data_IF_140867309097
#
_entry.id   IF_140867309097
#
_cell.length_a   1.000
_cell.length_b   1.000
_cell.length_c   1.000
_cell.angle_alpha   90.00
_cell.angle_beta   90.00
_cell.angle_gamma   90.00
#
_symmetry.space_group_name_H-M   'P 1'
#
loop_
_entity.id
_entity.type
_entity.pdbx_description
1 polymer ?
#
# COMPACT_ATOMS: atom_id res chain seq x y z
N UNK A 1 17.99 -15.21 -11.41
CA UNK A 1 16.90 -15.10 -11.12
C UNK A 1 16.19 -14.04 -11.60
N UNK A 2 14.68 -14.17 -12.40
CA UNK A 2 14.22 -13.16 -13.47
C UNK A 2 13.18 -12.06 -12.38
N UNK A 3 13.88 -10.69 -12.26
CA UNK A 3 13.24 -9.65 -12.39
C UNK A 3 11.91 -9.73 -13.49
N UNK A 4 11.14 -10.19 -12.68
CA UNK A 4 9.65 -9.49 -13.34
C UNK A 4 9.37 -8.25 -13.63
N UNK A 5 9.55 -7.30 -14.62
CA UNK A 5 8.64 -6.27 -14.40
C UNK A 5 7.33 -6.44 -14.11
N UNK A 6 7.02 -6.68 -12.98
CA UNK A 6 5.60 -6.04 -12.03
C UNK A 6 5.39 -4.92 -12.13
N UNK A 7 4.18 -4.27 -12.99
CA UNK A 7 3.74 -3.12 -13.37
C UNK A 7 3.49 -2.51 -11.82
N UNK A 8 3.42 -1.40 -11.65
CA UNK A 8 3.22 -0.37 -10.44
C UNK A 8 1.64 -0.07 -10.50
N UNK A 9 0.78 -0.47 -9.31
CA UNK A 9 -0.57 0.10 -9.01
C UNK A 9 -0.42 1.41 -8.00
N UNK A 10 -1.37 1.93 -8.46
CA UNK A 10 -1.69 3.13 -7.22
C UNK A 10 -2.71 2.87 -6.31
N UNK A 11 -2.29 3.08 -5.27
CA UNK A 11 -3.25 2.84 -3.50
C UNK A 11 -3.42 4.11 -3.00
N UNK A 12 -4.63 4.30 -2.99
CA UNK A 12 -4.93 5.20 -1.92
C UNK A 12 -4.88 4.78 -0.61
N UNK A 13 -4.37 5.49 0.43
CA UNK A 13 -4.49 5.36 1.91
C UNK A 13 -5.26 6.41 2.66
N UNK A 14 -6.07 6.14 3.27
CA UNK A 14 -6.78 7.21 4.00
C UNK A 14 -5.98 7.20 5.80
N UNK A 15 -5.88 8.11 6.28
CA UNK A 15 -5.37 8.07 7.63
C UNK A 15 -5.85 9.18 8.01
N UNK A 16 -6.20 8.87 9.51
CA UNK A 16 -6.89 9.68 10.59
C UNK A 16 -5.61 10.57 11.33
N UNK A 17 -5.83 11.94 11.54
CA UNK A 17 -4.92 12.32 12.14
C UNK A 17 -5.55 13.40 13.24
N UNK A 18 -5.80 13.14 14.43
CA UNK A 18 -6.81 13.96 15.87
C UNK A 18 -8.22 14.61 15.08
N UNK A 19 -8.82 13.48 14.42
CA UNK A 19 -9.97 13.98 13.84
C UNK A 19 -10.20 14.15 12.75
N UNK A 20 -8.76 14.75 11.94
CA UNK A 20 -8.41 15.22 10.60
C UNK A 20 -8.32 14.00 9.50
N UNK A 21 -9.21 13.84 8.29
CA UNK A 21 -9.01 13.11 7.35
C UNK A 21 -8.10 13.57 6.43
N UNK A 22 -7.03 12.52 5.71
CA UNK A 22 -6.01 13.00 4.70
C UNK A 22 -5.87 11.51 3.55
N UNK A 23 -5.78 11.99 2.49
CA UNK A 23 -5.41 10.81 1.44
C UNK A 23 -3.72 11.01 0.88
N UNK A 24 -3.63 10.00 1.07
CA UNK A 24 -1.82 9.63 -0.15
C UNK A 24 -2.38 9.02 -1.01
N UNK A 25 -1.99 8.85 -2.15
CA UNK A 25 -1.80 7.84 -3.08
C UNK A 25 -0.34 7.57 -3.18
N UNK A 26 0.19 6.32 -3.25
CA UNK A 26 1.51 5.64 -3.14
C UNK A 26 1.06 4.81 -4.55
N UNK A 27 2.15 4.67 -4.81
CA UNK A 27 2.47 3.34 -6.35
C UNK A 27 3.74 2.50 -5.56
N UNK A 28 2.60 0.90 -5.20
CA UNK A 28 2.95 -0.20 -4.96
C UNK A 28 3.47 -0.85 -6.08
N UNK A 29 3.89 -2.03 -6.11
CA UNK A 29 4.06 -3.26 -6.82
C UNK A 29 3.25 -4.34 -7.11
N UNK A 30 2.23 -4.01 -8.28
CA UNK A 30 1.16 -4.74 -8.87
C UNK A 30 1.12 -6.53 -8.14
N UNK A 31 2.84 -6.55 -8.25
CA UNK A 31 2.77 -8.44 -7.93
C UNK A 31 2.48 -8.65 -6.12
N UNK A 32 2.96 -7.31 -5.42
CA UNK A 32 2.38 -7.36 -4.23
C UNK A 32 1.33 -7.60 -3.86
N UNK A 33 0.35 -6.50 -4.28
CA UNK A 33 -0.98 -6.61 -3.95
C UNK A 33 -1.75 -8.29 -4.37
N UNK A 34 -1.20 -8.76 -5.49
CA UNK A 34 -2.23 -10.62 -5.85
C UNK A 34 -1.29 -11.36 -4.92
N UNK A 35 -0.01 -10.60 -3.57
CA UNK A 35 0.47 -11.91 -3.07
C UNK A 35 -0.18 -11.91 -1.94
N UNK A 36 -1.18 -10.66 -1.68
CA UNK A 36 -2.33 -10.85 -1.01
C UNK A 36 -3.54 -11.20 -0.59
N UNK A 37 -4.49 -11.62 -0.06
CA UNK A 37 -5.94 -11.28 0.01
C UNK A 37 -6.35 -9.76 0.23
N UNK A 38 -5.47 -9.23 1.59
CA UNK A 38 -6.33 -7.91 2.00
C UNK A 38 -5.16 -7.15 1.47
N UNK A 39 -5.28 -6.19 1.11
CA UNK A 39 -4.42 -4.76 0.84
C UNK A 39 -3.42 -4.02 2.43
N UNK A 40 -4.06 -4.47 3.22
CA UNK A 40 -3.66 -4.25 4.42
C UNK A 40 -2.59 -5.09 4.84
N UNK A 41 -2.39 -5.98 4.83
CA UNK A 41 -1.61 -7.04 5.05
C UNK A 41 -0.47 -6.95 4.90
N UNK A 42 -0.60 -7.00 3.06
CA UNK A 42 0.55 -6.01 1.93
C UNK A 42 0.88 -4.90 2.42
N UNK A 43 0.16 -3.85 2.77
CA UNK A 43 1.14 -2.54 3.23
C UNK A 43 1.85 -3.17 4.87
N UNK A 44 1.53 -4.00 4.94
CA UNK A 44 2.22 -4.19 6.54
C UNK A 44 3.35 -5.29 6.58
N UNK A 45 3.41 -6.39 5.78
CA UNK A 45 4.24 -7.37 5.56
C UNK A 45 5.27 -7.66 4.38
N UNK A 46 4.83 -6.74 3.42
CA UNK A 46 5.39 -7.66 1.99
C UNK A 46 7.02 -6.45 2.25
N UNK A 47 8.08 -6.56 2.45
CA UNK A 47 9.36 -6.45 2.22
C UNK A 47 9.57 -4.92 1.29
N UNK A 48 8.85 -5.50 0.00
CA UNK A 48 8.83 -4.92 -1.65
C UNK A 48 8.65 -3.64 -1.40
N UNK A 49 7.09 -3.71 -0.73
CA UNK A 49 6.78 -2.56 -0.27
C UNK A 49 6.90 -1.87 0.74
N UNK A 50 7.47 -2.61 1.90
CA UNK A 50 7.88 -1.83 3.42
C UNK A 50 9.02 -1.06 2.73
N UNK A 51 9.93 -1.77 1.67
CA UNK A 51 11.37 -0.87 1.33
C UNK A 51 11.38 0.35 0.41
N UNK A 52 9.98 0.87 -0.16
CA UNK A 52 9.74 1.94 -0.82
C UNK A 52 8.50 2.89 0.05
N UNK A 53 7.64 2.21 0.58
CA UNK A 53 7.02 3.18 0.96
C UNK A 53 6.76 2.73 2.93
N UNK A 54 7.37 4.07 3.64
CA UNK A 54 6.61 3.56 5.15
C UNK A 54 5.55 3.59 5.67
N UNK A 55 4.39 3.03 6.07
CA UNK A 55 3.10 3.19 6.47
C UNK A 55 3.23 3.35 7.91
N UNK A 56 2.47 4.52 8.61
CA UNK A 56 1.85 4.32 9.95
C UNK A 56 0.66 3.76 9.67
N UNK A 57 0.40 2.44 10.22
CA UNK A 57 0.14 1.46 10.20
C UNK A 57 -1.50 2.09 11.66
N UNK A 58 -1.07 2.86 12.80
CA UNK A 58 -1.71 3.25 13.15
C UNK A 58 -2.55 3.81 12.90
N UNK A 59 -2.79 4.92 12.11
CA UNK A 59 -3.32 6.13 11.92
C UNK A 59 -3.59 5.60 10.03
N UNK A 60 -3.73 4.08 9.81
CA UNK A 60 -4.23 3.98 8.54
C UNK A 60 -5.77 3.79 8.88
N UNK A 61 -7.22 4.37 8.21
CA UNK A 61 -7.83 3.73 8.41
C UNK A 61 -8.57 2.86 7.27
N UNK A 62 -8.40 3.04 5.93
CA UNK A 62 -8.28 1.98 4.98
C UNK A 62 -7.26 2.45 3.63
N UNK A 63 -7.27 1.55 3.30
CA UNK A 63 -6.41 1.04 1.79
C UNK A 63 -7.46 0.47 0.47
N UNK A 64 -7.25 1.29 -0.37
CA UNK A 64 -7.94 1.01 -1.97
C UNK A 64 -7.04 1.49 -3.28
N UNK A 65 -7.38 0.51 -3.95
CA UNK A 65 -7.14 0.70 -5.41
C UNK A 65 -7.52 1.41 -6.14
N UNK A 66 -7.00 2.35 -6.62
CA UNK A 66 -7.24 3.33 -7.25
C UNK A 66 -7.33 2.91 -8.86
N UNK A 67 -8.39 2.76 -10.07
CA UNK A 67 -8.78 2.54 -11.20
C UNK A 67 -7.82 3.60 -11.89
#
# INVERSE_FOLDING_TARGET
>A
MAKKKGGTVEVRLLFVDEGSYHHETAKIPAASVKAYDRLIDCLREDEDVLAKLHVDVERLVSAYLVE
#
